data_IF_075120043157
#
_entry.id   IF_075120043157
#
_cell.length_a   1.000
_cell.length_b   1.000
_cell.length_c   1.000
_cell.angle_alpha   90.00
_cell.angle_beta   90.00
_cell.angle_gamma   90.00
#
_symmetry.space_group_name_H-M   'P 1'
#
loop_
_entity.id
_entity.type
_entity.pdbx_description
1 polymer ?
#
# COMPACT_ATOMS: atom_id res chain seq x y z
N UNK A 1 -15.56 -75.18 73.19
CA UNK A 1 -14.06 -75.70 72.62
C UNK A 1 -13.96 -75.17 71.47
N UNK A 2 -12.93 -74.65 70.69
CA UNK A 2 -12.15 -74.32 69.45
C UNK A 2 -12.94 -75.06 68.04
N UNK A 3 -13.45 -74.77 66.91
CA UNK A 3 -12.67 -75.52 65.79
C UNK A 3 -13.33 -74.30 65.21
N UNK A 4 -12.33 -73.99 64.07
CA UNK A 4 -12.05 -72.91 62.84
C UNK A 4 -12.97 -73.97 61.87
N UNK A 5 -13.60 -73.51 61.00
CA UNK A 5 -14.03 -73.39 59.71
C UNK A 5 -14.23 -72.44 58.89
N UNK A 6 -13.25 -72.22 57.70
CA UNK A 6 -13.27 -70.36 56.89
C UNK A 6 -14.50 -70.48 56.24
N UNK A 7 -15.01 -68.99 56.11
CA UNK A 7 -16.09 -68.75 55.00
C UNK A 7 -14.76 -68.61 53.74
N UNK A 8 -15.03 -68.71 52.28
CA UNK A 8 -14.34 -68.01 51.34
C UNK A 8 -15.18 -67.00 50.88
N UNK A 9 -14.53 -65.73 51.08
CA UNK A 9 -14.99 -64.68 50.38
C UNK A 9 -14.27 -64.09 49.16
N UNK A 10 -15.02 -63.85 48.29
CA UNK A 10 -14.81 -63.85 46.56
C UNK A 10 -14.68 -62.33 47.00
N UNK A 11 -13.36 -61.93 46.34
CA UNK A 11 -13.23 -60.67 46.11
C UNK A 11 -13.35 -60.30 44.44
N UNK A 12 -14.27 -59.40 44.19
CA UNK A 12 -14.58 -58.74 42.86
C UNK A 12 -13.53 -57.37 43.05
N UNK A 13 -12.41 -57.22 42.01
CA UNK A 13 -11.73 -56.28 41.75
C UNK A 13 -12.67 -55.42 40.76
N UNK A 14 -12.95 -54.45 40.93
CA UNK A 14 -13.46 -53.02 40.55
C UNK A 14 -12.12 -52.63 39.58
N UNK A 15 -11.77 -52.43 38.33
CA UNK A 15 -11.10 -51.66 37.92
C UNK A 15 -11.74 -50.29 37.44
N UNK A 16 -10.81 -49.19 37.93
CA UNK A 16 -11.01 -48.32 37.77
C UNK A 16 -10.01 -47.53 36.52
N UNK A 17 -11.23 -47.16 35.46
CA UNK A 17 -10.99 -47.01 34.20
C UNK A 17 -10.24 -45.26 34.72
N UNK A 18 -9.24 -45.18 34.88
CA UNK A 18 -8.89 -43.81 34.67
C UNK A 18 -8.79 -43.31 33.20
N UNK A 19 -9.63 -42.43 32.40
CA UNK A 19 -9.61 -42.05 31.33
C UNK A 19 -8.62 -41.01 31.25
N UNK A 20 -7.31 -41.10 31.10
CA UNK A 20 -6.13 -39.98 30.85
C UNK A 20 -6.77 -39.42 29.59
N UNK A 21 -7.08 -37.98 29.94
CA UNK A 21 -7.88 -36.92 29.10
C UNK A 21 -6.33 -36.67 28.46
N UNK A 22 -5.72 -37.06 27.43
CA UNK A 22 -4.49 -36.11 26.65
C UNK A 22 -5.18 -35.30 25.83
N UNK A 23 -5.08 -33.66 26.85
CA UNK A 23 -5.57 -32.82 26.03
C UNK A 23 -4.54 -32.79 24.59
N UNK A 24 -5.59 -32.22 23.68
CA UNK A 24 -5.06 -32.47 22.31
C UNK A 24 -4.00 -31.96 22.00
N UNK A 25 -2.98 -32.12 21.16
CA UNK A 25 -1.82 -31.57 21.25
C UNK A 25 -2.09 -29.52 20.47
N UNK A 26 -1.80 -28.41 21.50
CA UNK A 26 -1.98 -27.36 20.94
C UNK A 26 -1.11 -27.15 19.73
N UNK A 27 -2.31 -26.76 18.81
CA UNK A 27 -2.03 -26.55 17.17
C UNK A 27 -0.55 -25.54 17.72
N UNK A 28 0.89 -25.60 16.43
CA UNK A 28 1.38 -24.99 16.33
C UNK A 28 0.82 -23.75 15.44
N UNK A 29 0.81 -22.31 16.48
CA UNK A 29 0.84 -21.04 15.97
C UNK A 29 1.86 -20.24 15.67
N UNK A 30 2.03 -19.36 14.90
CA UNK A 30 2.74 -18.66 14.11
C UNK A 30 3.86 -17.96 15.23
N UNK A 31 4.77 -18.06 15.43
CA UNK A 31 5.77 -17.67 16.35
C UNK A 31 5.55 -16.09 16.65
N UNK A 32 5.40 -15.37 17.76
CA UNK A 32 5.34 -14.16 17.79
C UNK A 32 6.78 -13.33 17.62
N UNK A 33 6.84 -12.49 16.77
CA UNK A 33 7.97 -11.69 16.76
C UNK A 33 8.51 -10.83 15.40
N UNK A 34 10.10 -10.65 15.28
CA UNK A 34 9.81 -10.36 13.56
C UNK A 34 10.62 -11.42 12.86
N UNK A 35 10.61 -11.34 11.23
CA UNK A 35 9.94 -12.39 10.60
C UNK A 35 10.99 -11.39 9.43
N UNK A 36 11.63 -12.43 8.51
CA UNK A 36 12.21 -11.65 7.28
C UNK A 36 11.86 -13.03 6.36
N UNK A 37 10.86 -12.28 5.41
CA UNK A 37 10.69 -13.07 4.26
C UNK A 37 11.60 -12.79 2.82
N UNK A 38 11.35 -13.63 1.83
CA UNK A 38 11.85 -13.00 0.88
C UNK A 38 11.03 -14.12 -0.53
N UNK A 39 10.96 -13.20 -1.16
CA UNK A 39 10.45 -13.26 -2.57
C UNK A 39 11.36 -13.96 -3.59
N UNK A 40 10.49 -14.96 -3.90
CA UNK A 40 11.85 -15.12 -5.35
C UNK A 40 11.52 -14.88 -7.00
N UNK A 41 11.61 -13.99 -7.25
CA UNK A 41 11.40 -13.05 -8.58
C UNK A 41 12.37 -13.46 -9.38
N UNK A 42 12.23 -14.25 -10.28
CA UNK A 42 13.15 -14.90 -11.63
C UNK A 42 14.20 -15.10 -10.70
N UNK A 43 15.96 -14.30 -10.99
CA UNK A 43 17.20 -14.77 -10.89
C UNK A 43 17.26 -13.73 -9.47
N UNK A 44 16.18 -13.17 -9.10
CA UNK A 44 16.31 -12.12 -7.76
C UNK A 44 15.56 -12.51 -6.90
N UNK A 45 16.49 -12.14 -5.51
CA UNK A 45 15.33 -12.36 -4.57
C UNK A 45 15.10 -10.94 -3.59
N UNK A 46 13.99 -10.77 -3.28
CA UNK A 46 13.15 -9.79 -3.01
C UNK A 46 12.88 -9.83 -1.33
N UNK A 47 13.89 -9.25 -0.62
CA UNK A 47 13.26 -9.48 0.99
C UNK A 47 12.77 -8.32 1.71
N UNK A 48 12.05 -9.19 2.36
CA UNK A 48 11.11 -8.28 3.10
C UNK A 48 10.99 -8.34 4.98
N UNK A 49 10.41 -7.49 5.63
CA UNK A 49 10.48 -7.65 6.94
C UNK A 49 9.39 -7.42 7.52
N UNK A 50 8.36 -8.44 8.13
CA UNK A 50 7.55 -8.86 8.83
C UNK A 50 7.36 -8.63 10.16
N UNK A 51 6.48 -7.81 11.04
CA UNK A 51 6.16 -8.86 12.73
C UNK A 51 4.94 -9.41 12.78
N UNK A 52 4.60 -10.33 13.36
CA UNK A 52 3.64 -11.54 13.86
C UNK A 52 3.44 -10.81 15.38
N UNK A 53 2.42 -10.45 15.94
CA UNK A 53 1.90 -10.23 17.15
C UNK A 53 0.81 -11.14 17.33
N UNK A 54 0.03 -12.11 18.27
CA UNK A 54 -0.97 -12.35 18.64
C UNK A 54 -1.04 -13.84 19.53
N UNK A 55 -1.62 -14.75 20.11
CA UNK A 55 -1.27 -15.28 20.87
C UNK A 55 -2.46 -16.76 20.04
N UNK A 56 -3.20 -16.30 19.33
CA UNK A 56 -4.18 -16.90 18.02
C UNK A 56 -4.29 -16.15 17.46
N UNK A 57 -5.09 -16.97 16.20
CA UNK A 57 -5.43 -16.77 15.15
C UNK A 57 -6.10 -15.63 14.69
N UNK A 58 -7.75 -15.53 15.75
CA UNK A 58 -8.61 -14.46 16.41
C UNK A 58 -8.14 -13.30 16.12
N UNK A 59 -6.85 -12.86 17.18
CA UNK A 59 -5.94 -11.37 17.46
C UNK A 59 -4.70 -11.32 16.80
N UNK A 60 -4.37 -12.21 15.69
CA UNK A 60 -3.13 -12.20 14.92
C UNK A 60 -3.28 -10.92 14.10
N UNK A 61 -2.41 -10.00 14.15
CA UNK A 61 -1.65 -9.30 13.76
C UNK A 61 -0.53 -9.69 12.75
N UNK A 62 -0.63 -9.82 11.48
CA UNK A 62 0.85 -9.32 10.67
C UNK A 62 1.01 -7.62 10.33
N UNK A 63 2.36 -7.28 10.82
CA UNK A 63 3.08 -6.05 10.28
C UNK A 63 3.94 -5.62 9.45
N UNK A 64 3.86 -5.02 8.52
CA UNK A 64 5.12 -5.31 6.94
C UNK A 64 5.56 -3.71 7.73
N UNK A 65 6.85 -4.28 7.78
CA UNK A 65 7.86 -3.55 8.12
C UNK A 65 8.69 -3.00 6.98
N UNK A 66 8.76 -1.76 6.81
CA UNK A 66 9.07 -0.20 5.57
C UNK A 66 10.29 0.65 6.38
N UNK A 67 11.21 0.18 6.46
CA UNK A 67 11.91 1.24 7.12
C UNK A 67 11.24 1.85 8.89
N UNK A 68 10.50 3.21 8.89
CA UNK A 68 9.84 3.50 10.07
C UNK A 68 8.62 3.11 9.65
N UNK A 69 8.22 2.93 8.45
CA UNK A 69 6.47 2.42 8.44
C UNK A 69 6.16 1.31 8.70
N UNK A 70 4.79 1.49 9.44
CA UNK A 70 4.54 0.14 9.87
C UNK A 70 2.62 -0.19 9.06
N UNK A 71 2.37 -1.19 8.52
CA UNK A 71 1.30 -1.66 7.54
C UNK A 71 0.56 -2.49 8.20
N UNK A 72 -0.14 -2.92 9.09
CA UNK A 72 -1.40 -4.02 10.04
C UNK A 72 -2.07 -4.40 9.14
N UNK A 73 -2.47 -5.91 8.50
CA UNK A 73 -3.18 -6.88 8.31
C UNK A 73 -3.27 -7.99 9.17
N UNK A 74 -5.18 -8.34 8.73
CA UNK A 74 -5.16 -9.62 9.62
C UNK A 74 -4.99 -10.87 9.03
N UNK A 75 -4.69 -11.66 10.02
CA UNK A 75 -4.17 -13.12 9.76
C UNK A 75 -5.50 -13.95 10.02
N UNK A 76 -5.50 -14.90 8.22
CA UNK A 76 -6.71 -15.78 8.81
C UNK A 76 -5.66 -17.11 9.01
N UNK A 77 -6.21 -18.00 9.85
CA UNK A 77 -5.88 -19.54 9.78
C UNK A 77 -7.02 -20.36 8.88
N UNK A 78 -6.39 -20.71 7.68
CA UNK A 78 -7.28 -21.75 7.21
C UNK A 78 -7.52 -23.38 7.28
N UNK A 79 -6.37 -23.37 7.69
CA UNK A 79 -6.17 -25.00 8.20
C UNK A 79 -5.07 -24.86 9.15
N UNK A 80 -4.96 -26.19 10.14
CA UNK A 80 -3.86 -26.22 11.20
C UNK A 80 -2.28 -25.52 10.69
N UNK A 81 -1.91 -25.87 9.56
CA UNK A 81 -0.49 -25.37 9.20
C UNK A 81 -0.78 -24.09 8.24
N UNK A 82 -1.54 -23.44 7.36
CA UNK A 82 -1.92 -23.10 6.95
C UNK A 82 -3.01 -21.04 7.36
N UNK A 83 -2.15 -20.26 6.72
CA UNK A 83 -2.38 -18.91 7.22
C UNK A 83 -2.49 -18.18 5.41
N UNK A 84 -3.82 -17.22 5.82
CA UNK A 84 -4.50 -16.32 4.39
C UNK A 84 -4.32 -15.08 5.45
N UNK A 85 -3.23 -14.03 4.34
CA UNK A 85 -3.30 -12.79 4.82
C UNK A 85 -3.56 -11.85 4.01
N UNK A 86 -4.79 -11.18 3.63
CA UNK A 86 -5.27 -10.11 2.76
C UNK A 86 -4.73 -9.16 2.77
N UNK A 87 -4.33 -8.06 1.80
CA UNK A 87 -3.44 -7.62 1.66
C UNK A 87 -4.76 -6.03 2.11
N UNK A 88 -5.58 -5.84 2.47
CA UNK A 88 -6.34 -5.14 2.83
C UNK A 88 -6.98 -4.89 2.20
N UNK A 89 -7.65 -3.23 1.28
CA UNK A 89 -7.94 -3.33 -0.05
C UNK A 89 -7.38 -3.82 -1.51
N UNK A 90 -6.14 -4.53 -1.44
CA UNK A 90 -5.54 -4.07 -2.59
C UNK A 90 -5.98 -5.33 -3.20
N UNK A 91 -7.00 -5.99 -2.85
CA UNK A 91 -7.00 -7.55 -3.49
C UNK A 91 -5.83 -8.30 -3.93
N UNK A 92 -5.46 -8.74 -2.80
CA UNK A 92 -3.95 -9.57 -2.89
C UNK A 92 -4.27 -10.19 -1.64
N UNK A 93 -3.23 -11.43 -1.85
CA UNK A 93 -2.55 -11.47 -0.68
C UNK A 93 -1.59 -12.78 -0.35
N UNK A 94 -0.95 -12.91 1.03
CA UNK A 94 -0.12 -13.72 0.85
C UNK A 94 -0.69 -15.01 1.40
N UNK A 95 -0.53 -16.10 0.70
CA UNK A 95 -1.18 -17.63 1.39
C UNK A 95 -0.32 -18.64 1.55
N UNK A 96 -0.40 -19.05 2.96
CA UNK A 96 1.14 -19.68 3.15
C UNK A 96 0.96 -20.37 3.86
N UNK A 97 1.73 -21.81 4.62
CA UNK A 97 2.11 -22.61 5.43
C UNK A 97 3.22 -22.80 6.31
N UNK A 98 3.06 -22.74 7.25
CA UNK A 98 4.05 -22.79 8.49
C UNK A 98 4.89 -24.49 8.20
N UNK A 99 5.62 -24.35 8.43
CA UNK A 99 6.34 -25.85 7.93
C UNK A 99 6.86 -26.45 9.46
N UNK A 100 7.02 -27.45 9.54
CA UNK A 100 7.55 -28.11 11.00
C UNK A 100 8.93 -27.32 11.04
N UNK A 101 9.54 -27.06 10.43
CA UNK A 101 11.01 -26.43 10.36
C UNK A 101 10.31 -24.93 11.60
N UNK A 102 9.39 -24.74 11.25
CA UNK A 102 8.73 -22.99 12.09
C UNK A 102 9.26 -21.72 10.87
N UNK A 103 9.63 -22.44 9.69
CA UNK A 103 9.66 -21.48 8.51
C UNK A 103 8.27 -21.52 8.18
N UNK A 104 8.08 -20.16 7.43
CA UNK A 104 6.69 -19.74 6.45
C UNK A 104 7.08 -19.98 5.16
N UNK A 105 6.41 -20.89 4.43
CA UNK A 105 6.36 -20.60 2.91
C UNK A 105 5.29 -20.59 2.22
N UNK A 106 4.89 -20.03 1.14
CA UNK A 106 4.17 -19.60 0.42
C UNK A 106 4.29 -19.11 -0.55
N UNK A 107 2.72 -18.25 -1.26
CA UNK A 107 3.22 -17.21 -2.16
C UNK A 107 1.42 -16.21 -2.31
N UNK A 108 2.74 -15.21 -2.61
CA UNK A 108 2.18 -13.68 -2.66
C UNK A 108 0.94 -14.05 -4.59
N UNK A 109 -0.30 -13.73 -3.86
CA UNK A 109 -1.40 -13.82 -5.23
C UNK A 109 -2.07 -12.53 -5.46
N UNK A 110 -2.42 -12.29 -6.61
CA UNK A 110 -3.24 -11.25 -7.17
C UNK A 110 -4.94 -12.21 -6.57
N UNK A 111 -5.84 -11.30 -6.05
CA UNK A 111 -7.57 -11.88 -5.90
C UNK A 111 -7.77 -10.91 -6.97
N UNK A 112 -7.79 -10.08 -7.67
CA UNK A 112 -8.07 -9.69 -8.91
C UNK A 112 -9.15 -10.62 -9.77
N UNK A 113 -9.91 -10.22 -10.03
CA UNK A 113 -10.71 -11.52 -10.60
C UNK A 113 -10.44 -11.65 -12.02
N UNK A 114 -10.17 -12.66 -13.20
CA UNK A 114 -9.71 -13.34 -14.31
C UNK A 114 -8.18 -12.54 -14.41
N UNK A 115 -7.65 -11.99 -13.03
CA UNK A 115 -6.26 -11.61 -13.38
C UNK A 115 -5.77 -13.31 -13.38
N UNK A 116 -4.85 -13.31 -14.74
CA UNK A 116 -4.39 -14.68 -14.72
C UNK A 116 -2.16 -14.36 -14.45
N UNK A 117 -2.26 -13.95 -13.56
CA UNK A 117 -0.94 -13.30 -13.17
C UNK A 117 -0.28 -15.07 -12.25
N UNK A 118 1.42 -14.99 -12.57
CA UNK A 118 2.05 -15.48 -11.91
C UNK A 118 2.18 -15.18 -10.31
N UNK A 119 1.38 -16.74 -9.30
CA UNK A 119 1.87 -16.03 -8.12
C UNK A 119 3.22 -15.99 -7.48
N UNK A 120 3.87 -15.42 -7.23
CA UNK A 120 5.31 -14.72 -6.27
C UNK A 120 5.41 -15.72 -5.27
N UNK A 121 6.77 -17.11 -5.40
CA UNK A 121 6.92 -17.01 -4.29
C UNK A 121 7.26 -16.85 -3.05
N UNK A 122 7.60 -17.70 -2.10
CA UNK A 122 8.57 -16.82 -0.69
C UNK A 122 8.42 -18.06 0.35
N UNK A 123 9.65 -17.50 0.86
CA UNK A 123 10.12 -18.20 2.27
C UNK A 123 10.24 -17.22 3.69
N UNK A 124 9.95 -17.42 4.41
CA UNK A 124 10.21 -16.52 5.65
C UNK A 124 10.80 -17.42 6.72
N UNK A 125 11.65 -16.52 7.35
CA UNK A 125 12.33 -17.27 8.80
C UNK A 125 12.40 -16.45 9.79
N UNK A 126 12.23 -17.04 10.55
CA UNK A 126 11.46 -15.96 12.21
C UNK A 126 12.77 -15.40 12.85
N UNK A 127 13.25 -14.49 13.63
CA UNK A 127 14.17 -13.86 14.58
C UNK A 127 15.42 -13.41 13.33
N UNK A 128 15.23 -12.86 12.17
CA UNK A 128 15.88 -12.43 11.40
C UNK A 128 15.57 -10.81 11.03
N UNK A 129 15.80 -10.01 11.99
CA UNK A 129 15.56 -8.61 12.17
C UNK A 129 16.26 -8.08 10.84
N UNK A 130 17.47 -8.60 10.18
CA UNK A 130 18.03 -7.88 8.48
C UNK A 130 16.93 -7.65 7.57
N UNK A 131 17.51 -6.93 6.89
CA UNK A 131 16.58 -7.32 5.62
C UNK A 131 17.57 -8.02 4.23
N UNK A 132 18.56 -7.11 4.25
CA UNK A 132 19.69 -7.61 3.23
C UNK A 132 20.72 -8.11 4.29
N UNK A 133 21.50 -9.54 4.03
CA UNK A 133 22.55 -9.80 4.62
C UNK A 133 23.21 -9.04 5.28
N UNK A 134 24.04 -9.49 6.53
CA UNK A 134 25.50 -8.67 7.24
C UNK A 134 26.43 -9.24 6.40
N UNK A 135 26.60 -10.09 5.88
CA UNK A 135 27.74 -10.92 4.69
C UNK A 135 27.95 -9.53 3.64
N UNK A 136 26.83 -9.10 3.17
CA UNK A 136 27.28 -8.19 2.09
C UNK A 136 27.43 -6.96 2.76
N UNK A 137 27.52 -7.08 4.04
CA UNK A 137 28.08 -5.54 5.06
C UNK A 137 29.44 -5.39 5.26
N UNK A 138 30.24 -6.74 5.08
CA UNK A 138 31.49 -6.94 5.26
C UNK A 138 32.58 -6.03 4.54
N UNK A 139 32.25 -5.96 3.47
CA UNK A 139 33.18 -4.07 2.73
C UNK A 139 32.40 -3.67 2.92
N UNK A 140 32.83 -2.27 3.44
CA UNK A 140 32.51 -0.83 4.31
C UNK A 140 32.07 -0.24 2.73
N UNK A 141 30.92 0.56 2.50
CA UNK A 141 30.91 0.97 1.22
C UNK A 141 31.83 2.04 0.87
N UNK A 142 31.89 2.12 -0.46
CA UNK A 142 33.33 2.66 -0.89
C UNK A 142 32.29 4.14 -1.22
N UNK A 143 30.97 4.46 -1.11
CA UNK A 143 30.49 5.36 -1.49
C UNK A 143 29.43 5.75 -0.30
N UNK A 144 29.49 7.26 -0.49
CA UNK A 144 28.07 7.27 0.39
C UNK A 144 27.04 8.25 -0.84
N UNK A 145 25.90 7.81 -1.36
CA UNK A 145 25.13 8.04 -2.11
C UNK A 145 23.83 8.98 -1.53
N UNK A 146 24.06 9.68 -0.51
CA UNK A 146 23.03 10.36 0.25
C UNK A 146 22.51 11.31 -0.40
N UNK A 147 21.48 11.53 -0.56
CA UNK A 147 21.02 13.28 -1.69
C UNK A 147 19.86 13.11 -2.47
N UNK A 148 19.41 13.66 -3.53
CA UNK A 148 18.24 14.05 -4.18
C UNK A 148 18.95 13.48 -5.69
N UNK A 149 18.46 12.88 -6.23
CA UNK A 149 18.83 12.16 -7.52
C UNK A 149 17.83 12.37 -8.53
N UNK A 150 18.29 12.67 -10.27
CA UNK A 150 17.33 12.65 -11.28
C UNK A 150 17.63 11.26 -11.72
N UNK A 151 16.48 10.62 -11.77
CA UNK A 151 16.66 9.36 -12.05
C UNK A 151 16.09 9.17 -13.74
N UNK A 152 16.77 8.81 -14.69
CA UNK A 152 16.31 9.20 -16.08
C UNK A 152 15.73 7.67 -15.80
N UNK A 153 14.64 7.47 -16.69
CA UNK A 153 13.81 6.13 -16.64
C UNK A 153 13.73 5.77 -18.18
N UNK A 154 14.20 4.42 -18.43
CA UNK A 154 14.24 3.69 -19.74
C UNK A 154 12.99 2.61 -19.97
N UNK A 155 12.35 3.49 -20.32
CA UNK A 155 10.85 2.42 -20.87
C UNK A 155 10.55 2.41 -22.28
N UNK A 156 9.19 1.24 -23.02
CA UNK A 156 9.07 1.31 -23.80
C UNK A 156 8.31 2.45 -24.16
N UNK A 157 7.76 3.18 -23.83
CA UNK A 157 7.15 4.38 -23.47
C UNK A 157 7.27 5.18 -23.21
N UNK A 158 7.67 6.47 -23.51
CA UNK A 158 7.99 7.81 -23.08
C UNK A 158 7.40 8.08 -21.16
N UNK A 159 8.09 7.54 -20.49
CA UNK A 159 7.77 7.55 -18.83
C UNK A 159 8.63 8.88 -18.66
N UNK A 160 8.06 9.89 -17.60
CA UNK A 160 8.78 10.95 -17.21
C UNK A 160 9.99 10.67 -15.90
N UNK A 161 10.73 11.14 -16.19
CA UNK A 161 12.05 11.05 -15.15
C UNK A 161 11.64 11.02 -13.57
N UNK A 162 12.07 9.70 -12.79
CA UNK A 162 11.68 9.98 -10.92
C UNK A 162 12.71 10.49 -10.31
N UNK A 163 12.25 11.07 -9.30
CA UNK A 163 13.36 11.47 -8.28
C UNK A 163 13.64 10.39 -7.12
N UNK A 164 14.26 10.18 -6.99
CA UNK A 164 15.22 9.26 -5.34
C UNK A 164 15.76 10.42 -4.61
N UNK A 165 15.21 9.94 -3.29
CA UNK A 165 15.65 11.15 -2.10
C UNK A 165 15.97 9.75 -1.75
N UNK A 166 17.19 9.50 -1.05
CA UNK A 166 18.55 8.65 -0.55
C UNK A 166 19.00 9.26 0.66
N UNK A 167 19.14 8.43 1.94
CA UNK A 167 20.07 8.48 2.63
C UNK A 167 20.50 7.58 3.64
N UNK A 168 21.39 7.55 3.66
CA UNK A 168 23.03 6.62 3.76
C UNK A 168 23.49 6.66 5.15
N UNK A 169 23.46 6.01 5.82
CA UNK A 169 24.31 5.51 7.60
C UNK A 169 25.04 4.23 7.68
N UNK A 170 26.14 4.44 7.22
CA UNK A 170 27.55 3.41 7.17
C UNK A 170 27.00 2.96 5.85
N UNK A 171 26.52 1.73 5.67
CA UNK A 171 26.28 0.36 5.07
C UNK A 171 24.45 0.63 4.97
N UNK A 172 23.50 1.07 5.72
CA UNK A 172 22.30 1.21 5.66
C UNK A 172 21.72 2.54 4.75
N UNK A 173 20.71 1.75 3.76
CA UNK A 173 20.64 2.38 2.70
C UNK A 173 18.90 3.07 3.35
N UNK A 174 18.41 3.99 2.96
CA UNK A 174 16.70 4.62 3.09
C UNK A 174 16.50 5.08 1.84
N UNK A 175 14.97 5.16 1.57
CA UNK A 175 14.87 6.45 0.65
C UNK A 175 13.44 6.17 -0.28
N UNK A 176 13.17 7.39 -1.21
CA UNK A 176 11.57 6.81 -1.46
C UNK A 176 12.22 7.45 -2.99
N UNK A 177 11.13 6.49 -3.83
CA UNK A 177 11.47 6.99 -5.49
C UNK A 177 9.90 7.52 -5.46
N UNK A 178 9.78 9.43 -6.10
CA UNK A 178 8.88 10.00 -6.51
C UNK A 178 8.63 9.63 -7.90
N UNK A 179 7.56 9.96 -8.46
CA UNK A 179 6.92 10.00 -9.56
C UNK A 179 5.65 11.23 -9.87
N UNK A 180 5.42 11.49 -11.16
CA UNK A 180 4.22 12.28 -11.41
C UNK A 180 3.18 11.69 -10.84
N UNK A 181 2.86 10.17 -10.68
CA UNK A 181 1.56 9.63 -10.04
C UNK A 181 1.35 9.41 -8.33
N UNK A 182 3.07 9.52 -7.77
CA UNK A 182 3.12 9.43 -6.48
C UNK A 182 4.43 8.92 -5.94
N UNK A 183 4.77 8.22 -5.22
CA UNK A 183 5.98 7.77 -4.47
C UNK A 183 5.82 6.39 -4.02
N UNK A 184 6.63 5.89 -3.86
CA UNK A 184 7.10 4.61 -3.71
C UNK A 184 6.44 3.81 -2.20
N UNK A 185 6.52 4.96 -1.36
CA UNK A 185 6.65 4.71 0.32
C UNK A 185 8.08 4.77 0.66
N UNK A 186 8.29 4.20 2.16
CA UNK A 186 9.78 4.50 2.18
C UNK A 186 10.33 2.82 1.62
N UNK A 187 11.83 2.97 1.62
CA UNK A 187 12.12 1.82 1.01
C UNK A 187 13.66 1.34 1.91
N UNK A 188 13.85 0.89 2.36
CA UNK A 188 15.23 -0.15 3.25
C UNK A 188 16.08 -0.30 2.01
N UNK A 189 17.34 -0.66 2.69
CA UNK A 189 17.96 -0.98 1.09
C UNK A 189 19.50 -1.21 2.42
N UNK A 190 20.66 -1.20 1.54
CA UNK A 190 22.07 -1.47 1.59
C UNK A 190 22.89 -0.78 0.42
N UNK A 191 24.08 -0.42 0.92
CA UNK A 191 25.17 -0.13 -0.04
C UNK A 191 26.29 -1.03 0.30
N UNK A 192 27.11 -1.69 -0.41
CA UNK A 192 28.19 -2.64 -0.31
C UNK A 192 29.26 -2.58 -1.68
N UNK A 193 30.50 -2.42 -1.29
CA UNK A 193 31.07 -1.51 -2.32
C UNK A 193 30.71 -0.72 -3.33
N UNK A 194 30.71 -1.04 -4.75
CA UNK A 194 29.89 -0.40 -5.64
C UNK A 194 28.71 -0.34 -5.97
N UNK A 195 28.02 -1.28 -4.93
CA UNK A 195 26.50 -1.82 -5.34
C UNK A 195 25.64 -1.35 -4.18
N UNK A 196 24.19 -0.96 -4.89
CA UNK A 196 23.42 -1.01 -3.98
C UNK A 196 22.00 -1.46 -4.03
N UNK A 197 21.51 -1.94 -2.88
CA UNK A 197 20.10 -2.68 -3.30
C UNK A 197 18.95 -2.00 -2.04
N UNK A 198 17.88 -1.52 -2.48
CA UNK A 198 16.31 -1.29 -2.02
C UNK A 198 15.40 -2.30 -2.37
N UNK A 199 14.81 -2.47 -0.96
CA UNK A 199 13.08 -3.24 -1.08
C UNK A 199 12.20 -3.01 -0.11
N UNK A 200 11.16 -2.73 -0.98
CA UNK A 200 9.71 -2.43 0.33
C UNK A 200 8.40 -3.73 -0.58
N UNK A 201 7.82 -3.62 0.50
CA UNK A 201 6.04 -4.27 0.49
C UNK A 201 5.51 -4.08 1.00
N UNK A 202 4.60 -3.42 0.69
CA UNK A 202 3.19 -2.54 1.32
C UNK A 202 1.86 -2.96 1.13
N UNK A 203 2.11 -4.25 0.26
CA UNK A 203 0.43 -4.82 0.13
C UNK A 203 0.52 -5.48 -1.40
N UNK A 204 0.04 -4.40 -2.27
CA UNK A 204 0.19 -4.56 -3.61
C UNK A 204 0.94 -4.84 -4.64
N UNK A 205 2.36 -4.73 -4.50
CA UNK A 205 3.35 -5.28 -5.08
C UNK A 205 4.56 -5.12 -4.14
N UNK A 206 5.88 -6.10 -4.48
CA UNK A 206 7.31 -6.12 -3.89
C UNK A 206 8.06 -4.54 -4.95
N UNK A 207 8.50 -4.49 -4.72
CA UNK A 207 9.33 -3.05 -5.03
C UNK A 207 11.21 -3.57 -4.77
N UNK A 208 11.65 -3.86 -5.54
CA UNK A 208 13.12 -3.98 -5.80
C UNK A 208 13.75 -2.94 -6.38
N UNK A 209 15.05 -2.55 -5.92
CA UNK A 209 15.85 -1.63 -6.97
C UNK A 209 17.51 -2.26 -6.44
N UNK A 210 17.75 -2.71 -7.60
CA UNK A 210 19.35 -2.60 -7.43
C UNK A 210 20.16 -2.00 -8.50
N UNK A 211 20.92 -1.52 -8.31
CA UNK A 211 22.09 -0.87 -8.78
C UNK A 211 23.52 -0.73 -8.45
N UNK A 212 24.72 -0.17 -9.33
CA UNK A 212 26.29 0.89 -9.21
C UNK A 212 26.22 1.83 -9.36
N UNK A 213 27.51 1.66 -8.44
CA UNK A 213 27.84 2.92 -8.48
C UNK A 213 29.17 3.28 -8.70
N UNK A 214 29.10 4.17 -10.37
CA UNK A 214 30.09 4.01 -11.08
C UNK A 214 30.92 5.10 -10.38
N UNK A 215 31.97 4.76 -11.11
CA UNK A 215 33.61 5.86 -11.03
C UNK A 215 33.23 7.56 -10.95
N UNK A 216 32.58 7.72 -11.90
CA UNK A 216 31.87 8.93 -12.18
C UNK A 216 30.87 9.84 -10.43
N UNK A 217 30.45 8.66 -10.11
CA UNK A 217 28.95 8.22 -8.86
C UNK A 217 27.77 8.93 -9.53
N UNK A 218 28.11 8.52 -10.51
CA UNK A 218 26.55 8.56 -11.11
C UNK A 218 26.01 7.29 -10.91
N UNK A 219 24.43 6.75 -10.85
CA UNK A 219 24.35 5.69 -10.47
C UNK A 219 24.14 4.42 -12.18
N UNK A 220 24.16 3.73 -11.89
CA UNK A 220 23.26 2.76 -12.97
C UNK A 220 22.27 1.60 -12.20
N UNK A 221 20.57 1.25 -12.65
CA UNK A 221 20.40 0.34 -12.01
C UNK A 221 18.93 -0.23 -12.56
N UNK A 222 18.05 -0.69 -11.66
CA UNK A 222 17.34 -1.54 -12.43
C UNK A 222 16.39 -1.60 -11.28
N UNK A 223 14.76 -1.02 -11.49
CA UNK A 223 13.66 -0.81 -10.50
C UNK A 223 12.63 -2.05 -11.07
N UNK A 224 12.24 -2.53 -10.10
CA UNK A 224 11.48 -3.59 -9.86
C UNK A 224 10.33 -3.72 -9.09
N UNK A 225 9.02 -3.59 -9.67
CA UNK A 225 7.60 -3.63 -9.32
C UNK A 225 6.85 -4.98 -9.26
N UNK A 226 7.77 -6.27 -8.23
CA UNK A 226 7.09 -7.70 -8.25
C UNK A 226 7.28 -8.39 -9.66
N UNK A 227 6.00 -8.88 -10.03
CA UNK A 227 5.71 -9.08 -11.41
C UNK A 227 5.11 -8.18 -12.68
N UNK A 228 5.10 -6.55 -12.08
CA UNK A 228 4.58 -6.17 -13.48
C UNK A 228 5.41 -5.41 -13.91
N UNK A 229 6.33 -5.21 -13.51
CA UNK A 229 7.51 -4.20 -14.67
C UNK A 229 8.95 -4.34 -14.00
N UNK A 230 9.77 -3.88 -15.08
CA UNK A 230 11.29 -3.47 -14.76
C UNK A 230 11.31 -2.40 -15.67
N UNK A 231 12.11 -1.58 -14.74
CA UNK A 231 12.69 -0.36 -15.70
C UNK A 231 14.11 -0.18 -15.27
N UNK A 232 14.85 -0.16 -16.19
CA UNK A 232 16.32 0.74 -16.27
C UNK A 232 16.59 2.00 -16.03
N UNK A 233 17.47 2.28 -15.03
CA UNK A 233 17.44 3.72 -15.06
C UNK A 233 18.89 4.11 -14.73
N UNK A 234 19.03 5.76 -15.08
CA UNK A 234 20.74 6.09 -15.09
C UNK A 234 20.33 7.24 -13.98
N UNK A 235 21.01 7.17 -13.01
CA UNK A 235 20.84 8.29 -12.39
C UNK A 235 21.67 9.36 -11.69
N UNK A 236 21.91 10.68 -11.74
CA UNK A 236 22.24 11.86 -11.25
C UNK A 236 22.65 12.37 -10.55
N UNK A 237 23.09 12.97 -9.52
CA UNK A 237 22.74 13.90 -7.92
C UNK A 237 22.67 15.41 -8.67
N UNK A 238 21.13 15.46 -8.41
CA UNK A 238 20.86 16.69 -8.87
C UNK A 238 19.95 17.67 -7.54
N UNK A 239 20.27 18.56 -6.81
CA UNK A 239 19.68 19.35 -5.87
C UNK A 239 18.46 19.82 -6.81
N UNK A 240 18.48 20.45 -7.81
CA UNK A 240 17.47 20.95 -8.35
C UNK A 240 16.70 20.15 -9.87
N UNK A 241 16.28 19.23 -9.32
CA UNK A 241 15.74 18.00 -10.06
C UNK A 241 14.19 17.82 -9.69
N UNK A 242 13.14 18.33 -10.98
CA UNK A 242 12.01 18.75 -10.42
C UNK A 242 11.00 17.60 -10.83
N UNK A 243 10.23 17.17 -10.64
CA UNK A 243 9.20 16.55 -11.16
C UNK A 243 8.41 17.45 -12.25
N UNK A 244 7.71 16.49 -13.17
CA UNK A 244 7.05 17.55 -14.36
C UNK A 244 5.66 18.30 -13.05
N UNK A 245 5.22 19.53 -13.40
CA UNK A 245 4.26 20.59 -12.62
C UNK A 245 2.85 19.37 -12.73
N UNK A 246 2.45 18.72 -11.39
CA UNK A 246 1.67 18.13 -11.24
C UNK A 246 0.41 18.37 -11.45
N UNK A 247 0.37 19.82 -11.66
CA UNK A 247 -1.39 20.88 -12.21
C UNK A 247 -0.97 21.04 -13.46
N UNK A 248 -0.64 20.80 -14.10
CA UNK A 248 -0.23 20.65 -15.76
C UNK A 248 -0.66 18.88 -16.50
N UNK A 249 -0.09 18.71 -15.59
CA UNK A 249 -0.53 17.22 -16.42
C UNK A 249 -1.85 16.27 -16.96
N UNK A 250 -2.88 16.56 -16.15
CA UNK A 250 -4.15 16.50 -16.39
C UNK A 250 -4.61 17.89 -16.17
N UNK A 251 -5.84 18.41 -17.12
CA UNK A 251 -6.13 19.88 -17.51
C UNK A 251 -7.62 19.68 -18.49
N UNK A 252 -8.49 21.04 -17.89
CA UNK A 252 -9.96 20.85 -19.10
C UNK A 252 -9.67 20.86 -20.28
N UNK A 253 -10.25 20.41 -21.42
CA UNK A 253 -9.89 20.47 -22.51
C UNK A 253 -10.52 21.87 -22.78
N UNK A 254 -10.10 22.63 -24.00
CA UNK A 254 -10.71 23.99 -24.58
C UNK A 254 -12.39 23.61 -24.55
N UNK A 255 -12.26 25.11 -24.14
CA UNK A 255 -14.10 25.32 -24.18
C UNK A 255 -14.91 25.11 -22.82
N UNK A 256 -14.47 24.30 -22.11
CA UNK A 256 -14.16 23.50 -20.96
C UNK A 256 -14.42 24.83 -19.22
N UNK A 257 -15.11 24.91 -18.48
CA UNK A 257 -14.70 25.70 -17.17
C UNK A 257 -15.32 24.85 -15.99
N UNK A 258 -16.10 23.80 -16.15
CA UNK A 258 -17.23 23.01 -15.52
C UNK A 258 -16.88 21.27 -15.63
N UNK A 259 -17.07 20.74 -14.28
CA UNK A 259 -17.11 19.27 -14.55
C UNK A 259 -18.65 19.01 -14.66
N UNK A 260 -19.26 17.88 -15.54
CA UNK A 260 -20.23 17.57 -15.44
C UNK A 260 -19.97 15.82 -15.45
N UNK A 261 -20.83 15.17 -14.34
CA UNK A 261 -21.07 13.75 -14.28
C UNK A 261 -22.21 13.72 -13.14
N UNK A 262 -22.52 12.71 -13.40
CA UNK A 262 -23.85 11.79 -13.02
C UNK A 262 -23.34 10.27 -12.25
N UNK A 263 -23.35 10.37 -11.66
CA UNK A 263 -22.67 8.38 -10.71
C UNK A 263 -23.15 8.00 -9.59
N UNK A 264 -23.65 6.32 -9.41
CA UNK A 264 -24.35 6.42 -8.44
C UNK A 264 -23.28 6.43 -7.09
N UNK A 265 -24.22 6.69 -6.06
CA UNK A 265 -23.26 6.67 -4.94
C UNK A 265 -23.39 4.81 -4.62
N UNK A 266 -22.78 4.46 -2.94
CA UNK A 266 -22.41 2.93 -2.85
C UNK A 266 -24.24 2.42 -2.24
N UNK A 267 -25.30 3.20 -3.08
CA UNK A 267 -26.64 2.54 -2.45
C UNK A 267 -27.05 2.57 -3.90
N UNK A 268 -26.23 3.09 -5.15
CA UNK A 268 -26.81 3.41 -6.41
C UNK A 268 -27.52 4.68 -6.57
N UNK A 269 -27.64 5.63 -5.77
CA UNK A 269 -28.57 6.64 -6.17
C UNK A 269 -27.70 7.79 -6.94
N UNK A 270 -28.21 8.43 -7.61
CA UNK A 270 -27.43 8.91 -8.51
C UNK A 270 -27.06 10.78 -7.63
N UNK A 271 -26.15 11.18 -8.00
CA UNK A 271 -25.26 12.47 -7.86
C UNK A 271 -24.74 12.83 -8.48
N UNK A 272 -24.71 14.32 -8.31
CA UNK A 272 -24.32 15.02 -9.55
C UNK A 272 -23.85 16.20 -8.74
N UNK A 273 -22.43 16.95 -9.05
CA UNK A 273 -22.17 18.52 -8.95
C UNK A 273 -23.38 19.11 -8.92
N UNK A 274 -24.61 18.96 -9.46
CA UNK A 274 -25.59 20.28 -9.62
C UNK A 274 -26.71 19.60 -8.69
N UNK A 275 -26.17 18.72 -7.60
CA UNK A 275 -27.20 18.68 -6.29
C UNK A 275 -27.10 19.66 -5.39
N UNK A 276 -28.09 20.14 -4.61
CA UNK A 276 -28.07 21.54 -3.94
C UNK A 276 -26.54 21.70 -2.71
N UNK A 277 -26.61 20.37 -2.40
CA UNK A 277 -25.39 20.15 -1.20
C UNK A 277 -24.42 20.44 -1.51
N UNK A 278 -24.15 20.91 -3.34
CA UNK A 278 -22.68 21.41 -3.36
C UNK A 278 -22.61 22.94 -4.16
N UNK A 279 -23.96 23.25 -4.77
CA UNK A 279 -24.96 24.84 -4.97
C UNK A 279 -24.13 25.78 -3.98
N UNK A 280 -22.95 26.55 -4.41
CA UNK A 280 -22.66 27.34 -3.98
C UNK A 280 -21.26 27.37 -2.91
N UNK A 281 -20.72 26.24 -3.15
CA UNK A 281 -19.83 25.56 -2.05
C UNK A 281 -18.11 25.41 -3.23
N UNK A 282 -17.30 25.07 -2.20
CA UNK A 282 -16.12 25.15 -2.74
C UNK A 282 -16.12 23.54 -3.00
N UNK A 283 -15.61 23.03 -4.35
CA UNK A 283 -16.29 21.25 -3.89
C UNK A 283 -15.08 20.72 -4.46
N UNK A 284 -14.52 19.60 -3.40
CA UNK A 284 -13.02 18.86 -4.24
C UNK A 284 -13.26 17.83 -3.88
N UNK A 285 -12.86 17.23 -5.69
CA UNK A 285 -13.09 16.12 -6.46
C UNK A 285 -12.24 15.25 -5.97
N UNK A 286 -12.13 14.00 -5.55
CA UNK A 286 -11.01 12.94 -5.39
C UNK A 286 -11.55 11.78 -6.80
N UNK A 287 -10.53 11.25 -7.58
CA UNK A 287 -10.52 10.23 -8.60
C UNK A 287 -9.82 9.37 -7.82
N UNK A 288 -9.99 8.18 -7.27
CA UNK A 288 -9.38 7.51 -6.45
C UNK A 288 -9.53 5.83 -6.89
N UNK A 289 -8.79 4.90 -6.51
CA UNK A 289 -9.32 3.37 -6.24
C UNK A 289 -8.51 2.90 -5.11
N UNK A 290 -9.52 1.73 -4.41
CA UNK A 290 -8.80 1.33 -3.25
C UNK A 290 -7.87 0.72 -2.93
N UNK A 291 -7.32 0.37 -4.48
CA UNK A 291 -6.48 -0.63 -4.96
C UNK A 291 -4.95 0.32 -4.89
N UNK A 292 -5.29 1.42 -4.69
CA UNK A 292 -4.17 2.28 -5.09
C UNK A 292 -3.50 3.31 -3.82
N UNK A 293 -1.97 2.37 -3.76
CA UNK A 293 -1.13 2.99 -2.67
C UNK A 293 -1.40 4.45 -2.09
N UNK A 294 -0.94 5.39 -3.08
CA UNK A 294 -1.29 6.94 -3.09
C UNK A 294 -2.33 7.36 -2.84
N UNK A 295 -3.70 6.79 -3.28
CA UNK A 295 -4.91 6.98 -2.96
C UNK A 295 -5.31 6.87 -1.31
N UNK A 296 -5.25 5.73 -1.01
CA UNK A 296 -5.27 5.49 0.68
C UNK A 296 -4.18 6.72 1.41
N UNK A 297 -3.22 6.97 1.20
CA UNK A 297 -2.59 7.94 1.79
C UNK A 297 -2.97 9.40 1.61
N UNK A 298 -3.52 9.59 0.10
CA UNK A 298 -4.26 11.04 0.50
C UNK A 298 -5.62 10.88 0.92
N UNK A 299 -6.25 9.67 1.06
CA UNK A 299 -7.80 10.00 1.69
C UNK A 299 -6.94 9.99 3.25
N UNK A 300 -6.09 9.39 4.07
CA UNK A 300 -5.40 9.66 4.98
C UNK A 300 -5.40 11.25 5.61
N UNK A 301 -5.32 12.56 5.03
CA UNK A 301 -4.68 13.37 4.93
C UNK A 301 -6.16 14.61 4.44
N UNK A 302 -6.82 13.92 3.95
CA UNK A 302 -8.16 14.35 2.92
C UNK A 302 -9.59 14.26 4.19
N UNK A 303 -9.38 13.12 4.40
CA UNK A 303 -10.63 12.80 4.94
C UNK A 303 -10.84 13.73 6.35
N UNK A 304 -9.51 13.59 7.83
CA UNK A 304 -9.42 14.60 8.46
C UNK A 304 -9.07 15.85 8.85
N UNK A 305 -9.04 16.66 7.11
CA UNK A 305 -9.17 18.14 7.19
C UNK A 305 -10.23 18.40 6.68
N UNK A 306 -11.05 17.62 5.73
CA UNK A 306 -12.57 17.90 5.53
C UNK A 306 -13.41 17.78 7.00
N UNK A 307 -12.81 16.78 7.86
CA UNK A 307 -13.98 16.78 8.81
C UNK A 307 -13.90 17.64 9.54
N UNK A 308 -12.88 18.20 10.06
CA UNK A 308 -12.70 19.47 10.81
C UNK A 308 -13.15 21.23 9.91
N UNK A 309 -13.11 20.48 8.51
CA UNK A 309 -12.98 22.18 7.44
C UNK A 309 -14.79 22.15 6.74
N UNK A 310 -15.11 21.01 7.10
CA UNK A 310 -16.56 21.03 6.28
C UNK A 310 -17.95 22.01 6.30
N UNK A 311 -17.96 23.16 7.85
CA UNK A 311 -18.44 24.12 7.95
C UNK A 311 -18.46 25.34 7.93
N UNK A 312 -16.77 25.38 7.00
CA UNK A 312 -16.63 26.27 6.35
C UNK A 312 -17.25 27.17 4.29
N UNK A 313 -18.39 26.30 4.07
CA UNK A 313 -18.50 26.10 2.97
C UNK A 313 -17.94 25.32 1.91
N UNK A 314 -17.08 24.38 2.63
CA UNK A 314 -16.70 23.73 1.77
C UNK A 314 -17.52 22.07 1.45
N UNK A 315 -17.52 21.21 0.24
CA UNK A 315 -17.50 19.74 0.32
C UNK A 315 -16.54 18.97 -0.70
N UNK A 316 -17.03 17.61 -0.15
CA UNK A 316 -15.97 16.77 -0.95
C UNK A 316 -16.45 15.87 -1.57
N UNK A 317 -16.08 14.93 -3.06
CA UNK A 317 -17.00 13.72 -3.48
C UNK A 317 -15.85 13.10 -4.04
N UNK A 318 -15.75 12.05 -3.24
CA UNK A 318 -14.36 10.58 -3.86
C UNK A 318 -15.67 9.88 -5.10
N UNK A 319 -14.52 9.66 -6.27
CA UNK A 319 -15.20 9.21 -7.10
C UNK A 319 -13.85 8.00 -7.49
N UNK A 320 -14.58 6.91 -6.93
CA UNK A 320 -13.74 5.45 -6.72
C UNK A 320 -13.90 4.61 -8.26
N UNK A 321 -12.94 4.05 -8.82
CA UNK A 321 -12.72 3.28 -9.92
C UNK A 321 -12.21 1.99 -9.19
N UNK A 322 -12.19 0.88 -9.76
CA UNK A 322 -12.49 -0.34 -8.71
C UNK A 322 -12.18 -1.62 -9.42
N UNK A 323 -11.48 -2.45 -8.66
CA UNK A 323 -10.45 -3.58 -9.90
C UNK A 323 -12.07 -3.79 -10.26
N UNK A 324 -12.93 -4.12 -10.29
CA UNK A 324 -14.67 -4.74 -10.74
C UNK A 324 -15.43 -3.55 -10.99
N UNK A 325 -15.98 -3.71 -12.26
CA UNK A 325 -17.28 -3.27 -12.73
C UNK A 325 -18.27 -3.69 -12.27
N UNK A 326 -18.42 -3.24 -11.12
CA UNK A 326 -19.44 -3.91 -10.06
C UNK A 326 -20.01 -3.27 -8.96
N UNK A 327 -20.99 -2.68 -8.55
CA UNK A 327 -21.39 -1.19 -7.31
C UNK A 327 -21.48 -1.93 -5.81
N UNK A 328 -22.04 -3.54 -6.25
CA UNK A 328 -21.68 -4.18 -4.77
C UNK A 328 -20.16 -4.69 -4.76
N UNK A 329 -19.52 -4.96 -5.07
CA UNK A 329 -17.73 -4.87 -5.03
C UNK A 329 -17.45 -3.31 -4.63
N UNK A 330 -18.00 -2.53 -5.03
CA UNK A 330 -17.32 -0.97 -5.10
C UNK A 330 -17.78 -0.76 -3.46
N UNK A 331 -18.96 -1.06 -3.35
CA UNK A 331 -19.77 -0.87 -2.07
C UNK A 331 -18.70 -1.63 -0.71
N UNK A 332 -18.60 -2.61 -0.91
CA UNK A 332 -17.95 -3.45 -0.22
C UNK A 332 -16.15 -2.42 0.06
N UNK A 333 -15.62 -3.05 -0.98
CA UNK A 333 -14.11 -2.17 -0.54
C UNK A 333 -13.93 -0.29 -0.55
N UNK A 334 -15.10 0.55 -0.88
CA UNK A 334 -14.99 1.82 -0.91
C UNK A 334 -15.84 2.17 0.71
N UNK A 335 -16.69 1.31 0.64
CA UNK A 335 -17.59 1.57 2.51
C UNK A 335 -16.15 1.12 3.44
N UNK A 336 -15.59 -0.39 2.92
CA UNK A 336 -14.27 -0.50 4.06
C UNK A 336 -13.61 0.57 4.06
N UNK A 337 -13.20 1.47 3.00
CA UNK A 337 -12.11 2.78 2.74
C UNK A 337 -12.91 3.84 3.70
N UNK A 338 -14.47 3.91 3.39
CA UNK A 338 -15.49 4.93 4.35
C UNK A 338 -14.71 4.76 5.87
N UNK A 339 -15.15 3.36 5.93
CA UNK A 339 -14.87 2.87 7.38
C UNK A 339 -14.04 3.37 7.98
N UNK A 340 -13.30 2.96 7.64
CA UNK A 340 -11.58 3.00 8.14
C UNK A 340 -10.73 4.78 8.31
N UNK A 341 -10.96 5.12 7.41
CA UNK A 341 -10.36 7.23 7.79
C UNK A 341 -11.64 7.49 7.64
N UNK A 342 -13.40 7.76 8.56
CA UNK A 342 -14.01 8.31 9.03
C UNK A 342 -14.61 8.89 7.86
N UNK A 343 -14.57 8.67 6.47
CA UNK A 343 -15.20 9.66 5.32
C UNK A 343 -16.38 10.23 5.62
N UNK A 344 -16.54 11.61 5.47
CA UNK A 344 -18.21 12.04 6.01
C UNK A 344 -18.58 12.52 5.05
N UNK A 345 -18.07 12.93 3.68
CA UNK A 345 -18.37 12.90 2.16
C UNK A 345 -19.02 11.86 1.53
N UNK A 346 -19.26 12.27 0.34
CA UNK A 346 -19.74 10.85 -0.55
C UNK A 346 -19.07 10.19 -1.55
N UNK A 347 -19.30 9.26 -1.97
CA UNK A 347 -18.24 8.36 -2.12
C UNK A 347 -19.62 7.39 -3.64
N UNK A 348 -18.39 8.09 -4.73
CA UNK A 348 -19.26 7.62 -5.43
C UNK A 348 -18.86 6.51 -6.71
N UNK A 349 -19.13 5.75 -7.28
CA UNK A 349 -18.80 4.83 -7.86
C UNK A 349 -18.58 4.77 -9.97
N UNK A 350 -16.98 5.21 -10.32
CA UNK A 350 -17.16 5.45 -11.73
C UNK A 350 -16.86 4.39 -12.25
N UNK A 351 -16.76 3.31 -12.67
CA UNK A 351 -16.44 1.76 -13.09
C UNK A 351 -15.17 0.96 -12.57
N UNK A 352 -15.02 0.51 -13.40
CA UNK A 352 -13.53 -0.34 -13.66
C UNK A 352 -12.50 0.34 -13.08
N UNK A 353 -11.65 0.62 -12.54
CA UNK A 353 -9.71 1.08 -12.53
C UNK A 353 -8.77 0.55 -13.89
N UNK A 354 -9.62 1.45 -14.46
CA UNK A 354 -8.84 2.00 -16.20
C UNK A 354 -9.13 3.63 -16.30
N UNK A 355 -7.68 3.89 -16.99
CA UNK A 355 -7.33 5.50 -16.87
C UNK A 355 -8.36 6.22 -18.56
N UNK A 356 -8.40 5.04 -19.17
CA UNK A 356 -9.17 5.68 -20.72
C UNK A 356 -11.14 5.42 -19.47
N UNK A 357 -11.38 4.56 -19.11
CA UNK A 357 -13.00 4.52 -18.32
C UNK A 357 -12.98 5.81 -17.32
N UNK A 358 -12.11 6.06 -16.61
CA UNK A 358 -12.29 7.26 -15.92
C UNK A 358 -12.04 8.56 -16.85
N UNK A 359 -11.15 8.64 -17.90
CA UNK A 359 -11.69 9.57 -18.55
C UNK A 359 -13.26 9.78 -19.55
N UNK A 360 -13.45 8.77 -19.82
CA UNK A 360 -14.70 8.89 -20.71
C UNK A 360 -16.08 9.11 -19.60
N UNK A 361 -15.59 8.92 -17.90
CA UNK A 361 -16.76 9.73 -17.07
C UNK A 361 -16.21 11.09 -16.71
N UNK A 362 -15.19 11.41 -17.03
CA UNK A 362 -15.68 13.09 -16.87
C UNK A 362 -14.79 13.25 -18.28
N UNK A 363 -15.58 13.90 -18.99
CA UNK A 363 -15.09 14.01 -20.52
C UNK A 363 -14.52 15.22 -20.67
N UNK A 364 -14.33 16.38 -19.62
CA UNK A 364 -14.28 17.79 -19.77
C UNK A 364 -12.65 17.50 -19.48
N UNK A 365 -11.91 16.46 -19.17
CA UNK A 365 -10.56 16.26 -18.84
C UNK A 365 -10.16 15.94 -20.11
N UNK A 366 -8.70 16.33 -20.28
CA UNK A 366 -7.69 15.99 -21.25
C UNK A 366 -7.97 14.41 -21.65
N UNK A 367 -7.21 13.61 -20.20
CA UNK A 367 -7.35 13.01 -19.99
C UNK A 367 -6.97 12.07 -18.30
N UNK A 368 -7.33 11.07 -17.98
CA UNK A 368 -6.85 10.45 -16.66
C UNK A 368 -5.50 10.31 -16.64
N UNK A 369 -4.45 11.00 -15.73
CA UNK A 369 -3.01 10.61 -15.77
C UNK A 369 -2.65 9.63 -14.68
N UNK A 370 -2.93 9.42 -13.29
CA UNK A 370 -3.01 8.83 -12.52
C UNK A 370 -3.96 8.95 -11.55
N UNK A 371 -3.96 7.72 -10.68
CA UNK A 371 -4.73 7.90 -9.41
C UNK A 371 -3.62 8.27 -8.08
N UNK A 372 -4.13 8.94 -7.02
CA UNK A 372 -5.18 10.08 -7.43
C UNK A 372 -5.03 10.70 -8.03
N UNK A 373 -6.35 11.61 -8.79
CA UNK A 373 -6.36 13.17 -9.10
C UNK A 373 -7.62 13.78 -8.42
N UNK A 374 -7.04 15.36 -7.80
CA UNK A 374 -7.93 16.31 -7.13
C UNK A 374 -8.09 17.12 -7.85
N UNK A 375 -9.21 17.23 -8.14
CA UNK A 375 -9.95 18.72 -8.72
C UNK A 375 -10.82 19.79 -7.89
N UNK A 376 -10.57 21.06 -7.73
CA UNK A 376 -10.53 22.04 -6.67
C UNK A 376 -12.09 22.96 -7.30
N UNK A 377 -13.24 22.68 -7.36
CA UNK A 377 -14.41 23.31 -8.10
C UNK A 377 -14.31 24.82 -7.09
N UNK A 378 -14.88 26.12 -7.48
CA UNK A 378 -14.92 27.07 -6.61
C UNK A 378 -16.75 27.38 -6.77
N UNK A 379 -16.65 28.13 -6.18
CA UNK A 379 -18.65 28.21 -5.71
C UNK A 379 -19.29 28.27 -6.55
N UNK A 380 -18.88 29.02 -7.88
CA UNK A 380 -19.09 29.06 -9.28
C UNK A 380 -19.41 27.37 -10.45
N UNK A 381 -19.31 26.66 -9.62
CA UNK A 381 -18.89 25.63 -10.31
C UNK A 381 -17.89 25.47 -11.48
N UNK A 382 -16.89 25.94 -11.29
CA UNK A 382 -15.85 26.58 -12.04
C UNK A 382 -14.52 25.84 -11.57
N UNK A 383 -13.91 25.23 -12.22
CA UNK A 383 -12.99 24.12 -11.91
C UNK A 383 -11.47 25.32 -11.91
N UNK A 384 -10.80 25.42 -10.34
CA UNK A 384 -9.89 26.41 -10.60
C UNK A 384 -7.88 25.41 -10.32
N UNK A 385 -8.33 24.18 -10.25
CA UNK A 385 -7.33 23.26 -10.01
C UNK A 385 -7.42 21.55 -9.96
N UNK A 386 -6.49 21.44 -11.10
CA UNK A 386 -6.25 19.71 -11.06
C UNK A 386 -4.42 19.43 -10.43
N UNK A 387 -4.59 18.89 -9.55
CA UNK A 387 -3.49 18.33 -8.89
C UNK A 387 -3.65 16.94 -9.62
N UNK A 388 -2.36 16.04 -10.44
CA UNK A 388 -2.55 14.51 -10.64
C UNK A 388 -1.33 14.19 -9.49
N UNK A 389 -1.82 12.99 -9.20
CA UNK A 389 -0.97 12.00 -8.34
C UNK A 389 -1.06 12.72 -6.87
N UNK A 390 -0.09 12.08 -5.98
CA UNK A 390 0.27 12.35 -4.63
C UNK A 390 0.86 11.99 -4.08
N UNK A 391 1.83 12.68 -3.46
CA UNK A 391 3.23 12.73 -2.87
C UNK A 391 2.79 12.76 -1.09
N UNK A 392 3.14 11.67 -0.40
CA UNK A 392 3.12 10.88 1.03
C UNK A 392 3.82 12.29 1.77
N UNK A 393 4.27 11.43 3.21
CA UNK A 393 4.52 12.38 4.15
C UNK A 393 6.00 11.78 4.41
N UNK A 394 6.45 10.73 3.57
CA UNK A 394 7.78 10.26 3.57
C UNK A 394 8.71 11.12 3.06
N UNK A 395 8.25 11.80 1.91
CA UNK A 395 8.57 12.94 1.11
C UNK A 395 9.13 14.52 1.69
N UNK A 396 8.91 14.45 3.09
CA UNK A 396 9.53 15.41 3.85
C UNK A 396 9.07 16.74 3.30
N UNK A 397 9.99 17.79 2.43
CA UNK A 397 9.66 18.77 2.22
C UNK A 397 8.99 19.12 1.34
N UNK A 398 8.11 18.25 0.44
CA UNK A 398 7.74 18.27 -0.39
C UNK A 398 6.05 17.87 -0.18
N UNK A 399 5.69 17.37 0.49
CA UNK A 399 4.23 17.18 0.91
C UNK A 399 3.85 18.21 2.40
N UNK A 400 5.24 19.11 2.85
CA UNK A 400 4.92 20.30 3.52
C UNK A 400 4.39 21.22 2.69
N UNK A 401 5.06 21.17 1.41
CA UNK A 401 4.35 21.97 0.58
C UNK A 401 3.15 21.82 -0.08
N UNK A 402 3.35 20.51 -0.25
CA UNK A 402 1.44 20.57 -1.36
C UNK A 402 0.87 21.08 0.43
N UNK A 403 0.88 20.01 2.03
CA UNK A 403 -0.51 20.64 2.58
C UNK A 403 -0.11 22.48 2.87
N UNK A 404 1.07 23.14 2.67
CA UNK A 404 1.10 24.63 2.64
C UNK A 404 0.26 24.98 2.03
N UNK A 405 0.54 24.85 0.52
CA UNK A 405 -0.74 25.36 -1.05
C UNK A 405 -1.90 25.07 -0.89
N UNK A 406 -2.31 23.64 -0.59
CA UNK A 406 -3.33 23.00 -0.25
C UNK A 406 -4.75 24.29 0.68
N UNK A 407 -4.09 24.56 1.83
CA UNK A 407 -4.56 25.06 2.65
C UNK A 407 -5.13 26.68 2.40
N UNK A 408 -3.68 27.25 1.91
CA UNK A 408 -3.49 28.45 1.15
C UNK A 408 -4.57 28.54 0.42
N UNK A 409 -4.69 27.77 -0.62
CA UNK A 409 -5.87 27.85 -1.89
C UNK A 409 -6.78 27.44 -1.43
N UNK A 410 -7.15 26.34 -0.87
CA UNK A 410 -8.75 26.50 -0.05
C UNK A 410 -9.04 27.80 0.85
N UNK A 411 -8.71 27.92 1.62
CA UNK A 411 -8.82 29.27 2.42
C UNK A 411 -8.78 30.33 1.75
N UNK A 412 -8.16 31.04 0.49
CA UNK A 412 -8.60 32.09 -0.62
C UNK A 412 -9.91 31.34 -1.33
N UNK A 413 -10.02 30.36 -1.85
CA UNK A 413 -11.02 29.91 -2.16
C UNK A 413 -12.86 29.86 -1.48
N UNK A 414 -12.20 29.20 -0.02
CA UNK A 414 -13.71 29.62 0.78
C UNK A 414 -13.95 31.47 1.18
N UNK A 415 -13.05 32.32 0.66
CA UNK A 415 -13.27 33.55 0.78
C UNK A 415 -13.82 34.37 -0.26
N UNK A 416 -13.61 33.63 -1.21
CA UNK A 416 -14.66 33.97 -2.46
C UNK A 416 -15.72 34.22 -1.87
N UNK A 417 -16.51 35.25 -2.69
CA UNK A 417 -17.86 35.33 -2.50
C UNK A 417 -18.10 35.02 -3.32
#
# INVERSE_FOLDING_TARGET
MKTHKHFLLTGLMVAGLFSNSQAAPKKPFIKEGTWRGVFSLNESNVPFNFELKGKDAEHAVFTLLNGSRRDDFHVVQTAPDSIFIKMNTYDAALVAKIESDGRITGEYRSLVPNFRGNALPFVAEYGQAYRFEESKTTAPAAYNISGKWDLTIYSKEPTPNRIGLLKQEGNKLTGVIMSVVGDSRELEGVVHGDEFELSGFTGPSPIYIKGKINDDKSLTGELSLGIYNNIKFDGAKNAAAELPDPYKLTFLKEGYKKLDFTLPDLNGKPVSLSDEKYKGKVVIVEIIGTWCPNCTDQTSFLSPWFNKNKDRGVEAIAIGFEQKDDLEYAKYTLGKLKEKYNIQYDILFGGIADKKVASEKLPALNRMMAFPTTIIIDRKGEVRQIHTGYTGEVTGQYYKDYVAKWNKDLDELIAEK
#
